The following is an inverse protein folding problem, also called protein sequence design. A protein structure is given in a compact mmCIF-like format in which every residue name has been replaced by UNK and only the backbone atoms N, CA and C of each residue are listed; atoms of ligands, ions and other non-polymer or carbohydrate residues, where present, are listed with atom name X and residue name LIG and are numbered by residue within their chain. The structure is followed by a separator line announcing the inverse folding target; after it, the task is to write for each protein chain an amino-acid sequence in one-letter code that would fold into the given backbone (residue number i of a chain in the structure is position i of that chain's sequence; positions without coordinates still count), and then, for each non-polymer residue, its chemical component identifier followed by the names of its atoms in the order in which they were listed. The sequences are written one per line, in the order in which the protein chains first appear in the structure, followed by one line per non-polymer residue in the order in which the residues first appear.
data_IF_644521359479
#
_entry.id   IF_644521359479
#
_cell.length_a   1.000
_cell.length_b   1.000
_cell.length_c   1.000
_cell.angle_alpha   90.00
_cell.angle_beta   90.00
_cell.angle_gamma   90.00
#
_symmetry.space_group_name_H-M   'P 1'
#
loop_
_entity.id
_entity.type
_entity.pdbx_description
1 polymer ?
#
# COMPACT_ATOMS: atom_id res chain seq x y z
N UNK A 1 6.55 0.26 -15.71
CA UNK A 1 6.06 0.95 -14.45
C UNK A 1 5.21 0.36 -14.28
N UNK A 2 4.91 -0.21 -12.54
CA UNK A 2 3.69 -0.23 -12.14
C UNK A 2 1.95 0.21 -12.61
N UNK A 3 1.35 -0.89 -12.59
CA UNK A 3 -0.08 0.03 -13.33
C UNK A 3 -0.74 0.40 -12.09
N UNK A 4 -0.73 1.34 -11.65
CA UNK A 4 -1.93 2.54 -10.83
C UNK A 4 -3.48 1.96 -11.36
N UNK A 5 -4.46 1.24 -10.72
CA UNK A 5 -5.68 0.90 -11.38
C UNK A 5 -6.32 1.68 -10.24
N UNK A 6 -5.94 1.35 -8.67
CA UNK A 6 -6.79 2.55 -8.24
C UNK A 6 -5.63 3.75 -7.00
N UNK A 7 -6.32 4.88 -6.97
CA UNK A 7 -5.80 5.89 -5.82
C UNK A 7 -6.97 6.21 -4.86
N UNK A 8 -6.68 6.11 -3.71
CA UNK A 8 -7.66 6.57 -3.03
C UNK A 8 -6.93 7.08 -1.43
N UNK A 9 -7.29 7.94 -1.08
CA UNK A 9 -7.01 8.70 0.39
C UNK A 9 -8.20 8.97 1.19
N UNK A 10 -7.85 8.03 2.44
CA UNK A 10 -8.19 7.95 3.52
C UNK A 10 -7.57 7.56 4.69
N UNK A 11 -8.38 8.43 5.77
CA UNK A 11 -7.14 8.49 7.09
C UNK A 11 -6.92 7.41 7.77
N UNK A 12 -7.84 6.78 7.77
CA UNK A 12 -7.82 5.49 8.58
C UNK A 12 -6.80 4.42 7.78
N UNK A 13 -6.79 4.77 6.51
CA UNK A 13 -5.43 3.85 5.44
C UNK A 13 -6.36 1.78 5.56
N UNK A 14 -5.63 0.97 6.30
CA UNK A 14 -5.97 -0.48 6.45
C UNK A 14 -6.76 -0.48 6.87
N UNK A 15 -8.37 -1.00 6.63
CA UNK A 15 -9.29 -1.04 8.05
C UNK A 15 -10.77 -1.73 7.74
N UNK A 16 -10.84 -2.59 8.16
CA UNK A 16 -12.32 -3.58 8.36
C UNK A 16 -12.04 -4.20 6.80
N UNK A 17 -13.51 -4.17 6.38
CA UNK A 17 -13.30 -5.11 5.11
C UNK A 17 -13.41 -4.10 3.75
N UNK A 18 -13.24 -2.89 4.12
CA UNK A 18 -13.06 -1.76 2.88
C UNK A 18 -11.84 -1.81 2.40
N UNK A 19 -11.03 -2.09 2.43
CA UNK A 19 -9.69 -2.62 1.81
C UNK A 19 -10.01 -3.97 1.04
N UNK A 20 -10.84 -4.81 1.40
CA UNK A 20 -10.90 -6.36 0.44
C UNK A 20 -11.70 -5.74 -0.67
N UNK A 21 -13.00 -5.25 -0.32
CA UNK A 21 -13.92 -4.34 -1.08
C UNK A 21 -13.60 -3.85 -2.26
N UNK A 22 -12.20 -3.08 -2.05
CA UNK A 22 -11.61 -1.75 -2.80
C UNK A 22 -10.64 -3.08 -3.99
N UNK A 23 -9.66 -4.25 -3.11
CA UNK A 23 -9.01 -4.84 -3.80
C UNK A 23 -9.86 -5.86 -5.05
N UNK A 24 -11.03 -6.79 -4.15
CA UNK A 24 -11.62 -7.09 -5.18
C UNK A 24 -12.97 -6.17 -6.27
N UNK A 25 -12.98 -4.96 -6.50
CA UNK A 25 -12.90 -4.16 -7.23
C UNK A 25 -12.22 -3.68 -8.40
N UNK A 26 -10.87 -3.67 -7.76
CA UNK A 26 -9.87 -2.64 -8.66
C UNK A 26 -9.28 -4.00 -8.85
N UNK A 27 -9.06 -5.17 -8.76
CA UNK A 27 -8.54 -6.41 -9.05
C UNK A 27 -7.19 -5.77 -8.70
N UNK A 28 -6.85 -5.08 -7.99
CA UNK A 28 -5.29 -4.69 -7.20
C UNK A 28 -4.60 -6.06 -6.71
N UNK A 29 -3.40 -6.07 -7.36
CA UNK A 29 -2.58 -7.28 -5.95
C UNK A 29 -1.73 -7.15 -5.55
N UNK A 30 -1.14 -5.47 -5.08
CA UNK A 30 -0.66 -4.91 -4.33
C UNK A 30 -1.31 -4.12 -4.03
N UNK A 31 -1.39 -3.12 -2.85
CA UNK A 31 -1.71 -2.22 -1.70
C UNK A 31 -0.18 -1.51 -1.25
N UNK A 32 -0.41 -0.19 -1.83
CA UNK A 32 1.24 0.65 -1.24
C UNK A 32 0.23 1.85 -0.45
N UNK A 33 0.76 2.27 1.05
CA UNK A 33 0.45 3.12 1.82
C UNK A 33 1.39 3.99 1.60
N UNK A 34 1.22 5.47 1.54
CA UNK A 34 1.85 6.25 1.18
C UNK A 34 2.33 7.61 2.22
N UNK A 35 2.78 7.20 3.32
CA UNK A 35 2.96 8.22 4.65
C UNK A 35 4.20 8.32 5.41
N UNK A 36 4.92 9.21 5.73
CA UNK A 36 5.89 9.72 5.98
C UNK A 36 6.21 9.58 7.32
N UNK A 37 4.88 10.04 8.05
CA UNK A 37 4.49 9.63 9.44
C UNK A 37 4.78 8.25 10.04
N UNK A 38 4.27 7.42 9.15
CA UNK A 38 3.65 5.88 9.46
C UNK A 38 4.89 5.46 8.98
N UNK A 39 5.91 5.58 8.41
CA UNK A 39 7.15 5.22 7.66
C UNK A 39 8.17 5.26 8.78
N UNK A 40 7.89 6.66 9.45
CA UNK A 40 8.64 6.89 10.94
C UNK A 40 8.45 6.16 12.09
N UNK A 41 7.33 5.33 12.02
CA UNK A 41 6.88 4.91 13.60
C UNK A 41 6.73 2.82 13.09
N UNK A 42 7.65 2.47 13.15
CA UNK A 42 7.40 1.01 13.36
C UNK A 42 6.52 0.25 13.36
N UNK A 43 6.12 0.63 15.16
CA UNK A 43 5.14 -0.40 15.57
C UNK A 43 3.33 0.32 15.08
N UNK A 44 3.49 1.65 14.42
CA UNK A 44 2.01 1.44 13.40
C UNK A 44 2.08 1.12 12.26
N UNK A 45 3.20 0.80 11.77
CA UNK A 45 3.51 0.18 10.16
C UNK A 45 3.28 -1.06 10.39
N UNK A 46 3.41 -1.84 10.95
CA UNK A 46 3.26 -2.95 11.47
C UNK A 46 1.63 -3.33 11.86
N UNK A 47 1.38 -2.65 11.97
CA UNK A 47 -0.27 -2.75 12.53
C UNK A 47 -1.25 -2.64 11.42
N UNK A 48 -0.66 -1.54 10.85
CA UNK A 48 -1.53 -1.52 9.28
C UNK A 48 -0.94 -2.94 8.47
N UNK A 49 -0.14 -3.45 8.32
CA UNK A 49 0.53 -4.00 7.56
C UNK A 49 -0.05 -5.56 7.93
N UNK A 50 -0.10 -5.87 9.33
CA UNK A 50 -0.88 -6.88 9.52
C UNK A 50 -2.78 -6.46 9.39
N UNK A 51 -2.95 -5.37 9.57
CA UNK A 51 -4.71 -5.76 9.00
C UNK A 51 -5.13 -5.55 7.18
N UNK A 52 -3.95 -5.86 6.49
CA UNK A 52 -3.66 -6.19 5.33
C UNK A 52 -4.70 -7.33 5.06
N UNK A 53 -5.61 -7.84 4.00
CA UNK A 53 -6.08 -8.38 3.31
C UNK A 53 -5.20 -9.81 2.99
N UNK A 54 -5.52 -11.07 3.27
CA UNK A 54 -4.37 -11.74 3.00
C UNK A 54 -4.21 -12.06 2.00
N UNK A 55 -3.30 -12.74 1.12
CA UNK A 55 -2.91 -13.04 -0.29
C UNK A 55 -2.60 -11.47 -0.68
N UNK A 56 -2.50 -10.53 -0.21
CA UNK A 56 -1.98 -9.32 -0.99
C UNK A 56 -1.04 -8.54 -0.17
N UNK A 57 -0.08 -8.54 -1.39
CA UNK A 57 1.39 -7.82 -0.74
C UNK A 57 1.01 -6.15 -0.47
N UNK A 58 1.17 -6.19 0.95
CA UNK A 58 1.21 -4.76 1.33
C UNK A 58 2.45 -4.09 1.72
N UNK A 59 2.53 -2.38 1.35
CA UNK A 59 3.84 -2.32 1.71
C UNK A 59 3.62 -0.73 2.46
N UNK A 60 4.18 -0.09 3.19
CA UNK A 60 4.39 0.89 3.28
C UNK A 60 5.61 2.01 3.13
N UNK A 61 5.39 2.95 2.51
CA UNK A 61 6.98 4.29 1.90
C UNK A 61 6.37 5.56 2.45
N UNK A 62 7.24 5.58 2.45
CA UNK A 62 7.46 7.92 2.57
C UNK A 62 7.10 7.69 1.07
N UNK A 63 6.65 9.25 0.48
CA UNK A 63 6.41 9.61 -0.80
C UNK A 63 7.74 10.06 -1.56
N UNK A 64 8.79 10.10 -1.22
CA UNK A 64 9.82 9.95 -2.04
C UNK A 64 10.51 8.82 -2.49
N UNK A 65 10.17 7.69 -1.44
CA UNK A 65 10.87 6.49 -1.98
C UNK A 65 9.59 6.03 -3.18
N UNK A 66 8.38 6.22 -2.51
CA UNK A 66 7.04 5.68 -3.88
C UNK A 66 7.34 6.19 -4.94
N UNK A 67 7.97 7.55 -5.73
CA UNK A 67 8.12 7.92 -6.44
C UNK A 67 9.25 7.31 -7.43
N UNK A 68 10.18 6.91 -6.58
CA UNK A 68 11.62 6.43 -7.22
C UNK A 68 11.44 5.17 -7.63
N UNK A 69 10.44 4.21 -6.53
CA UNK A 69 9.98 3.13 -6.91
C UNK A 69 9.04 3.19 -8.40
N UNK A 70 7.85 3.88 -8.29
CA UNK A 70 7.41 3.83 -9.50
C UNK A 70 8.18 3.83 -10.70
N UNK A 71 9.04 4.30 -10.64
CA UNK A 71 10.04 4.73 -12.10
C UNK A 71 10.81 3.40 -12.44
N UNK A 72 11.21 2.36 -11.31
CA UNK A 72 12.24 1.93 -11.79
C UNK A 72 11.04 0.24 -11.69
N UNK A 73 11.57 0.16 -12.95
CA UNK A 73 10.87 -1.28 -13.70
C UNK A 73 10.89 -2.50 -12.92
N UNK A 74 11.72 -2.81 -11.80
CA UNK A 74 12.42 -3.85 -11.44
C UNK A 74 12.24 -3.75 -9.50
N UNK A 75 11.77 -2.87 -9.27
CA UNK A 75 11.12 -2.86 -8.12
C UNK A 75 10.30 -3.39 -7.08
N UNK A 76 9.33 -3.44 -7.99
CA UNK A 76 7.71 -4.21 -7.92
C UNK A 76 7.95 -5.90 -8.43
N UNK A 77 8.93 -6.28 -8.59
CA UNK A 77 8.91 -7.62 -9.01
C UNK A 77 9.28 -8.82 -8.00
N UNK A 78 9.67 -8.41 -7.42
CA UNK A 78 9.59 -8.74 -5.84
C UNK A 78 8.96 -8.88 -4.80
#
# INVERSE_FOLDING_TARGET
MANIVLCRIDSRLIHGQVVTKWVGQSQANRIAVVSDELDADPFMKNIYLMAAPPNIKSGLLRQPEFCRRMERKSAWRR
#
